data_IF_429979575091
#
_entry.id   IF_429979575091
#
_cell.length_a   1.000
_cell.length_b   1.000
_cell.length_c   1.000
_cell.angle_alpha   90.00
_cell.angle_beta   90.00
_cell.angle_gamma   90.00
#
_symmetry.space_group_name_H-M   'P 1'
#
loop_
_entity.id
_entity.type
_entity.pdbx_description
1 polymer ?
#
# COMPACT_ATOMS: atom_id res chain seq x y z
N UNK A 1 19.88 -53.62 3.62
CA UNK A 1 18.54 -52.92 3.15
C UNK A 1 18.83 -51.76 3.46
N UNK A 2 19.06 -50.51 3.21
CA UNK A 2 19.13 -49.16 3.18
C UNK A 2 18.00 -48.35 2.93
N UNK A 3 17.39 -47.94 3.91
CA UNK A 3 16.13 -47.29 3.64
C UNK A 3 16.39 -45.65 3.18
N UNK A 4 16.35 -45.76 1.75
CA UNK A 4 16.49 -44.22 1.73
C UNK A 4 15.18 -43.32 2.13
N UNK A 5 15.62 -42.25 2.97
CA UNK A 5 14.64 -41.14 3.52
C UNK A 5 14.58 -39.87 2.40
N UNK A 6 13.73 -40.07 1.50
CA UNK A 6 13.77 -38.69 0.76
C UNK A 6 12.57 -37.91 1.22
N UNK A 7 13.64 -36.91 1.69
CA UNK A 7 13.32 -35.57 2.27
C UNK A 7 12.23 -35.28 1.28
N UNK A 8 11.25 -35.15 2.02
CA UNK A 8 10.35 -34.08 0.66
C UNK A 8 10.61 -32.65 0.92
N UNK A 9 11.07 -32.28 -0.03
CA UNK A 9 11.38 -30.63 -0.15
C UNK A 9 10.36 -30.26 -0.52
N UNK A 10 10.07 -29.44 0.46
CA UNK A 10 8.54 -27.98 -0.13
C UNK A 10 8.57 -28.02 -1.48
N UNK A 11 7.31 -28.14 -1.86
CA UNK A 11 7.08 -27.70 -3.15
C UNK A 11 6.90 -26.36 -3.18
N UNK A 12 8.32 -25.71 -3.34
CA UNK A 12 7.75 -24.47 -4.08
C UNK A 12 7.55 -24.42 -5.58
N UNK A 13 6.74 -23.49 -6.33
CA UNK A 13 6.61 -23.23 -7.42
C UNK A 13 6.46 -21.82 -8.13
N UNK A 14 7.51 -21.65 -8.92
CA UNK A 14 7.63 -20.44 -9.77
C UNK A 14 6.72 -20.09 -10.42
N UNK A 15 5.87 -18.82 -10.13
CA UNK A 15 4.40 -18.26 -10.88
C UNK A 15 5.05 -17.23 -11.38
N UNK A 16 3.98 -16.39 -12.26
CA UNK A 16 4.00 -15.04 -12.58
C UNK A 16 3.76 -14.10 -11.57
N UNK A 17 3.63 -14.75 -10.56
CA UNK A 17 3.22 -13.64 -9.06
C UNK A 17 4.25 -13.79 -7.82
N UNK A 18 5.55 -14.27 -8.31
CA UNK A 18 6.54 -14.59 -7.01
C UNK A 18 6.53 -16.81 -7.18
N UNK A 19 7.25 -16.66 -5.89
CA UNK A 19 7.33 -17.96 -5.51
C UNK A 19 6.60 -17.95 -4.75
N UNK A 20 5.76 -19.41 -4.79
CA UNK A 20 4.37 -19.87 -3.73
C UNK A 20 5.04 -20.92 -3.00
N UNK A 21 5.17 -20.90 -1.93
CA UNK A 21 4.96 -21.93 -0.99
C UNK A 21 4.30 -23.16 -0.78
N UNK A 22 4.13 -24.06 -0.63
CA UNK A 22 2.91 -25.12 -0.60
C UNK A 22 3.42 -25.95 0.88
N UNK A 23 4.17 -25.64 1.78
CA UNK A 23 4.71 -25.98 2.44
C UNK A 23 3.95 -25.33 4.05
N UNK A 24 3.29 -26.57 4.93
CA UNK A 24 2.84 -25.56 6.08
C UNK A 24 1.56 -25.35 5.85
N UNK A 25 0.21 -26.01 6.04
CA UNK A 25 -1.09 -25.09 5.68
C UNK A 25 -1.40 -24.21 7.34
N UNK A 26 -1.89 -22.96 7.28
CA UNK A 26 -2.19 -22.06 8.09
C UNK A 26 -3.47 -21.82 8.27
N UNK A 27 -3.74 -22.16 9.60
CA UNK A 27 -5.29 -21.63 9.54
C UNK A 27 -5.72 -20.47 9.98
N UNK A 28 -4.80 -19.70 10.33
CA UNK A 28 -4.87 -18.46 10.79
C UNK A 28 -4.37 -17.27 9.90
N UNK A 29 -4.60 -16.55 10.20
CA UNK A 29 -3.66 -14.85 9.71
C UNK A 29 -2.43 -14.90 10.57
N UNK A 30 -1.97 -15.08 11.45
CA UNK A 30 -0.94 -15.48 12.56
C UNK A 30 -0.64 -16.31 13.23
N UNK A 31 0.53 -17.02 12.49
CA UNK A 31 0.80 -18.69 13.03
C UNK A 31 2.46 -18.53 13.96
N UNK A 32 2.28 -18.78 15.06
CA UNK A 32 3.58 -18.73 15.96
C UNK A 32 4.64 -19.46 14.91
N UNK A 33 5.77 -19.16 15.16
CA UNK A 33 6.74 -20.28 14.69
C UNK A 33 7.86 -20.25 15.29
N UNK A 34 8.49 -21.26 15.86
CA UNK A 34 10.24 -21.49 16.58
C UNK A 34 11.31 -20.58 15.67
N UNK A 35 11.06 -20.89 14.33
CA UNK A 35 12.21 -20.83 13.72
C UNK A 35 12.17 -20.18 12.25
N UNK A 36 12.77 -19.56 11.19
CA UNK A 36 12.69 -18.90 9.93
C UNK A 36 13.62 -18.99 9.72
N UNK A 37 13.62 -19.46 8.15
CA UNK A 37 14.78 -20.11 7.52
C UNK A 37 14.59 -19.01 6.05
N UNK A 38 15.40 -18.23 5.64
CA UNK A 38 15.27 -17.63 4.33
C UNK A 38 16.87 -17.42 3.65
N UNK A 39 17.19 -18.05 2.43
CA UNK A 39 18.27 -17.56 1.70
C UNK A 39 18.05 -16.31 0.93
N UNK A 40 17.35 -15.75 1.20
CA UNK A 40 16.72 -14.05 0.35
C UNK A 40 17.96 -13.24 0.79
N UNK A 41 18.71 -12.50 -0.33
CA UNK A 41 19.49 -11.55 0.09
C UNK A 41 18.78 -10.33 0.68
N UNK A 42 19.69 -9.21 1.89
CA UNK A 42 18.99 -9.40 3.01
C UNK A 42 19.17 -7.66 3.00
N UNK A 43 18.24 -6.72 2.88
CA UNK A 43 18.11 -5.22 2.67
C UNK A 43 17.18 -4.65 3.62
N UNK A 44 17.84 -4.34 4.77
CA UNK A 44 17.27 -3.60 6.14
C UNK A 44 17.44 -1.58 6.01
N UNK A 45 17.92 -1.61 5.00
CA UNK A 45 18.04 0.07 5.22
C UNK A 45 17.15 1.38 5.64
N UNK A 46 15.76 0.80 5.17
CA UNK A 46 15.17 2.09 4.91
C UNK A 46 14.18 1.85 6.64
N UNK A 47 14.48 1.03 7.05
CA UNK A 47 13.68 0.31 8.31
C UNK A 47 14.28 1.69 9.32
N UNK A 48 15.41 1.50 9.39
CA UNK A 48 16.40 2.36 10.76
C UNK A 48 15.24 3.67 10.34
N UNK A 49 15.35 4.41 9.14
CA UNK A 49 14.91 5.63 8.95
C UNK A 49 13.09 5.55 9.63
N UNK A 50 12.59 4.60 9.16
CA UNK A 50 11.17 4.53 9.53
C UNK A 50 10.64 4.23 10.88
N UNK A 51 11.65 3.87 11.64
CA UNK A 51 11.49 3.51 12.92
C UNK A 51 11.83 4.83 13.64
N UNK A 52 12.86 5.55 13.72
CA UNK A 52 13.29 6.82 14.04
C UNK A 52 12.01 7.75 13.42
N UNK A 53 11.71 8.18 12.66
CA UNK A 53 10.11 8.61 12.09
C UNK A 53 9.40 8.43 13.19
N UNK A 54 9.03 7.33 13.51
CA UNK A 54 7.98 6.70 14.41
C UNK A 54 8.43 7.05 15.98
N UNK A 55 9.49 6.86 16.30
CA UNK A 55 10.02 7.18 17.93
C UNK A 55 9.69 8.53 18.20
N UNK A 56 10.13 9.60 16.68
CA UNK A 56 10.07 10.99 17.22
C UNK A 56 8.81 11.66 17.21
N UNK A 57 7.66 11.15 16.51
CA UNK A 57 6.70 11.41 15.51
C UNK A 57 5.60 10.87 16.85
N UNK A 58 5.70 10.03 17.12
CA UNK A 58 4.49 9.16 18.11
C UNK A 58 4.83 8.34 19.76
N UNK A 59 4.97 9.26 20.29
CA UNK A 59 5.20 8.65 22.19
C UNK A 59 4.41 7.99 22.17
N UNK A 60 3.20 7.40 21.69
CA UNK A 60 2.36 6.30 21.80
C UNK A 60 2.79 5.18 21.63
N UNK A 61 3.66 5.21 20.42
CA UNK A 61 3.78 4.10 19.81
C UNK A 61 5.37 3.88 20.02
N UNK A 62 6.05 5.05 20.43
CA UNK A 62 7.19 4.84 21.00
C UNK A 62 7.07 3.93 22.37
N UNK A 63 6.03 4.46 23.16
CA UNK A 63 5.96 3.94 24.15
C UNK A 63 5.88 1.93 24.28
N UNK A 64 4.70 1.94 23.12
CA UNK A 64 4.76 0.27 22.97
C UNK A 64 5.54 -0.33 22.30
N UNK A 65 6.48 0.10 21.11
CA UNK A 65 7.22 -0.89 20.63
C UNK A 65 8.85 -0.39 20.40
N UNK A 66 8.93 0.94 21.06
CA UNK A 66 10.83 1.55 21.05
C UNK A 66 11.36 0.19 21.67
N UNK A 67 11.40 -1.00 22.82
CA UNK A 67 12.07 -1.82 23.04
C UNK A 67 12.52 -2.99 21.81
N UNK A 68 11.24 -3.51 21.10
CA UNK A 68 10.93 -3.99 20.18
C UNK A 68 12.20 -3.63 18.85
N UNK A 69 11.64 -2.67 18.11
CA UNK A 69 12.47 -1.73 17.20
C UNK A 69 13.74 -1.69 17.71
N UNK A 70 14.47 -1.54 18.51
CA UNK A 70 15.93 -1.28 19.57
C UNK A 70 16.87 -3.00 19.23
N UNK A 71 16.43 -3.78 19.53
CA UNK A 71 16.06 -5.07 19.44
C UNK A 71 16.35 -5.59 18.29
N UNK A 72 15.07 -5.34 17.13
CA UNK A 72 15.04 -5.51 15.55
C UNK A 72 16.20 -5.02 15.16
N UNK A 73 16.90 -3.79 15.08
CA UNK A 73 17.77 -3.03 14.90
C UNK A 73 18.87 -3.79 15.27
N UNK A 74 19.47 -3.61 16.31
CA UNK A 74 20.73 -4.24 16.94
C UNK A 74 20.81 -5.95 16.46
N UNK A 75 19.80 -6.67 16.13
CA UNK A 75 19.94 -8.14 15.47
C UNK A 75 20.44 -7.80 13.93
N UNK A 76 19.56 -6.92 13.16
CA UNK A 76 19.97 -6.53 12.03
C UNK A 76 21.38 -5.74 11.73
N UNK A 77 22.07 -5.18 12.40
CA UNK A 77 23.29 -4.52 12.14
C UNK A 77 24.87 -5.74 12.56
N UNK A 78 23.96 -6.66 13.62
CA UNK A 78 24.72 -7.68 14.66
C UNK A 78 24.72 -9.16 13.59
N UNK A 79 23.68 -9.37 13.02
CA UNK A 79 23.32 -10.65 12.18
C UNK A 79 22.55 -10.98 10.90
N UNK A 80 21.62 -10.08 11.20
CA UNK A 80 20.43 -9.81 10.05
C UNK A 80 19.91 -11.02 9.23
N UNK A 81 20.46 -12.45 10.14
CA UNK A 81 20.05 -13.87 10.27
C UNK A 81 18.66 -14.13 10.51
N UNK A 82 17.80 -14.50 9.79
CA UNK A 82 16.68 -14.56 10.03
C UNK A 82 16.33 -15.74 11.32
N UNK A 83 17.21 -16.76 11.40
CA UNK A 83 17.83 -17.92 11.99
C UNK A 83 18.27 -17.50 13.45
N UNK A 84 18.82 -16.49 13.46
CA UNK A 84 19.20 -16.10 14.15
C UNK A 84 17.97 -15.14 15.28
N UNK A 85 17.24 -14.91 15.06
CA UNK A 85 16.16 -14.15 15.57
C UNK A 85 15.74 -14.17 16.94
N UNK A 86 15.86 -15.32 17.43
CA UNK A 86 15.48 -15.94 18.80
C UNK A 86 16.83 -15.59 19.83
N UNK A 87 17.88 -15.42 19.49
CA UNK A 87 19.46 -15.47 20.06
C UNK A 87 19.23 -13.66 20.38
N UNK A 88 18.31 -12.72 20.08
CA UNK A 88 17.87 -11.46 20.10
C UNK A 88 16.82 -10.92 21.11
N UNK A 89 16.18 -12.58 21.44
CA UNK A 89 14.95 -12.07 22.23
C UNK A 89 13.13 -11.78 20.62
N UNK A 90 13.87 -12.37 20.09
CA UNK A 90 12.43 -11.66 19.26
C UNK A 90 12.04 -13.19 18.75
N UNK A 91 10.66 -12.94 19.04
CA UNK A 91 9.15 -14.11 18.71
C UNK A 91 9.12 -13.83 17.34
N UNK A 92 8.48 -14.70 16.62
CA UNK A 92 7.83 -14.59 15.31
C UNK A 92 6.77 -15.68 15.49
N UNK A 93 5.59 -14.78 14.18
CA UNK A 93 4.33 -15.70 13.63
C UNK A 93 4.55 -15.32 12.28
N UNK A 94 4.38 -16.43 11.10
CA UNK A 94 3.97 -16.13 10.40
C UNK A 94 3.19 -15.71 9.55
N UNK A 95 2.64 -15.21 8.59
CA UNK A 95 1.49 -14.97 8.24
C UNK A 95 0.72 -15.70 7.07
N UNK A 96 -0.16 -16.25 7.37
CA UNK A 96 -1.18 -17.13 6.35
C UNK A 96 -0.91 -16.26 5.08
N UNK A 97 -1.05 -17.06 3.93
CA UNK A 97 -1.85 -16.11 3.01
C UNK A 97 -2.87 -16.81 2.75
N UNK A 98 -4.00 -15.87 1.54
CA UNK A 98 -5.01 -16.16 1.25
C UNK A 98 -5.21 -17.72 0.42
N UNK A 99 -4.24 -18.38 0.12
CA UNK A 99 -4.47 -19.77 -0.22
C UNK A 99 -4.52 -20.89 0.83
N UNK A 100 -4.17 -20.40 1.82
CA UNK A 100 -4.45 -21.68 3.37
C UNK A 100 -2.52 -21.55 3.39
N UNK A 101 -1.32 -21.14 2.88
CA UNK A 101 0.06 -21.10 2.87
C UNK A 101 0.70 -19.80 3.40
N UNK A 102 1.58 -19.93 3.26
CA UNK A 102 2.27 -18.46 3.76
C UNK A 102 2.79 -17.80 2.67
N UNK A 103 1.55 -17.87 1.71
CA UNK A 103 1.79 -16.80 0.73
C UNK A 103 1.11 -15.36 0.41
N UNK A 104 1.62 -14.33 1.32
CA UNK A 104 0.79 -12.85 1.63
C UNK A 104 1.29 -12.34 0.07
N UNK A 105 0.02 -11.86 -0.24
CA UNK A 105 -0.02 -11.15 -1.24
C UNK A 105 0.14 -9.73 -0.95
N UNK A 106 1.45 -9.22 -1.84
CA UNK A 106 1.92 -8.04 -1.68
C UNK A 106 1.17 -7.18 -3.32
N UNK A 107 0.60 -6.24 -2.74
CA UNK A 107 0.54 -5.27 -3.90
C UNK A 107 0.53 -3.94 -3.70
N UNK A 108 1.16 -2.57 -4.42
CA UNK A 108 2.12 -1.21 -4.24
C UNK A 108 0.95 0.14 -3.79
N UNK A 109 1.33 1.03 -3.31
CA UNK A 109 0.56 2.02 -4.00
C UNK A 109 1.88 3.24 -3.61
N UNK A 110 1.35 4.64 -4.32
CA UNK A 110 2.31 5.50 -4.28
C UNK A 110 1.55 6.91 -4.04
N UNK A 111 2.57 8.07 -3.97
CA UNK A 111 1.95 9.07 -4.74
C UNK A 111 1.73 9.60 -5.70
N UNK A 112 0.80 9.64 -5.61
CA UNK A 112 0.86 10.25 -7.07
C UNK A 112 1.35 12.03 -7.26
N UNK A 113 1.92 12.94 -8.69
CA UNK A 113 2.02 13.81 -8.71
C UNK A 113 1.06 13.95 -9.58
N UNK A 114 0.40 15.48 -9.81
CA UNK A 114 -0.75 15.59 -10.84
C UNK A 114 -1.04 17.05 -10.86
N UNK A 115 -0.72 17.77 -11.75
CA UNK A 115 -1.04 19.07 -12.77
C UNK A 115 -2.01 19.79 -12.28
N UNK A 116 -2.02 20.78 -11.71
CA UNK A 116 -3.27 22.13 -11.15
C UNK A 116 -2.64 23.28 -11.48
N UNK A 117 -4.05 24.17 -11.33
CA UNK A 117 -4.07 25.76 -11.16
C UNK A 117 -4.91 26.13 -10.55
N UNK A 118 -4.60 27.26 -9.90
CA UNK A 118 -5.62 28.00 -8.58
C UNK A 118 -6.67 28.78 -9.33
N UNK A 119 -6.95 28.81 -10.83
CA UNK A 119 -7.93 29.11 -11.85
C UNK A 119 -8.57 28.52 -11.99
N UNK A 120 -9.49 28.14 -13.07
CA UNK A 120 -9.71 26.99 -14.16
C UNK A 120 -9.83 28.18 -15.35
N UNK A 121 -9.58 27.32 -16.24
CA UNK A 121 -9.74 27.69 -17.85
C UNK A 121 -9.98 26.47 -18.57
N UNK A 122 -10.06 26.96 -19.65
CA UNK A 122 -10.47 25.55 -21.27
C UNK A 122 -10.32 24.65 -20.63
N UNK A 123 -8.71 23.57 -20.16
CA UNK A 123 -8.26 23.33 -20.05
C UNK A 123 -8.12 22.73 -18.47
N UNK A 124 -7.99 23.35 -17.78
CA UNK A 124 -7.83 22.99 -16.18
C UNK A 124 -9.39 23.03 -15.44
N UNK A 125 -10.10 22.54 -15.52
CA UNK A 125 -11.52 22.53 -15.38
C UNK A 125 -12.35 21.39 -14.06
N UNK A 126 -11.57 21.03 -13.94
CA UNK A 126 -12.11 19.39 -12.87
C UNK A 126 -11.53 19.99 -11.77
N UNK A 127 -12.20 20.43 -10.55
CA UNK A 127 -11.67 21.00 -9.12
C UNK A 127 -11.56 19.87 -8.43
N UNK A 128 -10.77 20.33 -7.60
CA UNK A 128 -9.98 18.90 -6.48
C UNK A 128 -10.95 19.53 -4.99
N UNK A 129 -11.10 18.94 -4.20
CA UNK A 129 -12.12 19.58 -3.46
C UNK A 129 -11.13 19.69 -1.73
N UNK A 130 -11.80 20.44 -0.96
CA UNK A 130 -11.55 20.13 0.13
C UNK A 130 -12.95 19.78 1.03
N UNK A 131 -12.87 18.77 2.03
CA UNK A 131 -13.97 17.98 2.80
C UNK A 131 -14.88 18.99 3.04
N UNK A 132 -16.57 18.89 2.37
CA UNK A 132 -17.39 19.42 3.05
C UNK A 132 -17.94 19.53 3.85
N UNK A 133 -18.97 20.49 4.80
CA UNK A 133 -19.94 19.90 6.03
C UNK A 133 -21.06 19.16 5.74
N UNK A 134 -21.30 17.79 5.05
CA UNK A 134 -21.96 17.30 4.87
C UNK A 134 -22.69 16.18 6.30
N UNK A 135 -21.46 15.93 6.89
CA UNK A 135 -21.70 15.06 8.36
C UNK A 135 -22.30 13.53 7.58
N UNK A 136 -23.15 12.52 7.70
CA UNK A 136 -23.93 11.23 7.18
C UNK A 136 -24.43 11.75 5.41
N UNK A 137 -24.60 12.84 5.06
CA UNK A 137 -25.54 13.53 3.72
C UNK A 137 -24.45 13.81 3.03
N UNK A 138 -23.37 13.54 2.51
CA UNK A 138 -22.21 13.68 1.64
C UNK A 138 -23.02 12.89 0.39
N UNK A 139 -23.15 13.82 -0.72
CA UNK A 139 -23.23 14.22 -1.96
C UNK A 139 -22.25 12.38 -2.36
N UNK A 140 -22.46 11.69 -3.60
CA UNK A 140 -21.96 11.22 -4.42
C UNK A 140 -21.12 11.66 -5.53
N UNK A 141 -20.63 10.78 -6.24
CA UNK A 141 -19.81 12.07 -7.50
C UNK A 141 -20.41 11.96 -8.28
N UNK A 142 -21.43 11.44 -8.57
CA UNK A 142 -22.67 12.17 -9.83
C UNK A 142 -22.88 13.68 -9.63
N UNK A 143 -23.66 13.37 -8.30
CA UNK A 143 -23.91 14.40 -7.63
C UNK A 143 -22.87 15.72 -7.65
N UNK A 144 -21.74 15.24 -7.32
CA UNK A 144 -20.26 16.15 -7.04
C UNK A 144 -20.47 16.51 -8.49
N UNK A 145 -19.86 16.07 -9.45
CA UNK A 145 -19.84 16.09 -10.69
C UNK A 145 -20.88 16.73 -11.34
N UNK A 146 -22.23 16.82 -11.28
CA UNK A 146 -23.15 17.52 -11.76
C UNK A 146 -23.11 18.75 -11.08
N UNK A 147 -22.33 19.41 -10.11
CA UNK A 147 -22.31 20.94 -9.34
C UNK A 147 -22.64 21.00 -8.22
N UNK A 148 -22.98 19.92 -7.14
CA UNK A 148 -23.46 19.75 -6.26
C UNK A 148 -22.73 20.63 -5.08
N UNK A 149 -20.84 20.72 -4.89
CA UNK A 149 -20.25 21.38 -4.07
C UNK A 149 -19.80 23.28 -4.98
N UNK A 150 -20.64 23.58 -6.67
CA UNK A 150 -20.11 24.59 -6.64
C UNK A 150 -20.68 25.92 -5.85
N UNK A 151 -20.35 26.59 -5.53
CA UNK A 151 -19.77 28.19 -5.33
C UNK A 151 -19.77 27.93 -3.37
N UNK A 152 -19.61 26.93 -2.80
CA UNK A 152 -19.18 26.84 -1.49
C UNK A 152 -17.54 27.06 -1.00
N UNK A 153 -16.60 27.62 -1.90
CA UNK A 153 -15.50 27.78 -2.25
C UNK A 153 -14.56 26.67 -1.05
N UNK A 154 -15.05 25.68 -2.18
CA UNK A 154 -14.33 24.38 -1.27
C UNK A 154 -13.09 23.89 -2.47
N UNK A 155 -12.91 24.27 -3.58
CA UNK A 155 -12.22 24.46 -4.55
C UNK A 155 -10.55 24.47 -4.24
N UNK A 156 -9.93 23.65 -4.09
CA UNK A 156 -8.09 23.89 -3.93
C UNK A 156 -7.50 24.10 -5.18
N UNK A 157 -8.12 23.55 -5.90
CA UNK A 157 -7.45 23.78 -7.73
C UNK A 157 -7.61 22.92 -9.00
N UNK A 158 -7.45 23.38 -9.82
CA UNK A 158 -8.68 22.58 -10.92
C UNK A 158 -7.42 21.52 -11.84
N UNK A 159 -7.66 20.66 -12.43
CA UNK A 159 -6.92 19.56 -12.68
C UNK A 159 -7.51 19.75 -14.10
N UNK A 160 -6.73 19.77 -15.83
CA UNK A 160 -6.30 19.20 -17.02
C UNK A 160 -7.85 17.92 -17.07
N UNK A 161 -7.30 16.83 -16.18
CA UNK A 161 -7.79 15.52 -15.98
C UNK A 161 -8.76 15.13 -14.72
N UNK A 162 -10.16 14.80 -15.38
CA UNK A 162 -10.63 13.89 -13.73
C UNK A 162 -9.99 12.75 -13.32
N UNK A 163 -9.40 12.29 -14.41
CA UNK A 163 -8.79 10.11 -14.17
C UNK A 163 -7.86 10.71 -13.12
N UNK A 164 -6.76 11.61 -13.65
CA UNK A 164 -5.69 12.14 -12.82
C UNK A 164 -6.25 12.40 -10.75
N UNK A 165 -7.17 13.12 -11.13
CA UNK A 165 -7.89 13.44 -9.93
C UNK A 165 -8.71 12.03 -8.92
N UNK A 166 -9.25 11.22 -9.48
CA UNK A 166 -10.03 9.95 -9.80
C UNK A 166 -8.66 9.10 -9.16
N UNK A 167 -7.57 8.88 -9.53
CA UNK A 167 -6.02 8.11 -9.18
C UNK A 167 -6.06 8.55 -8.02
N UNK A 168 -5.70 9.92 -7.49
CA UNK A 168 -5.19 10.44 -6.47
C UNK A 168 -6.09 10.31 -5.42
N UNK A 169 -7.65 10.58 -5.67
CA UNK A 169 -8.40 10.09 -4.48
C UNK A 169 -8.02 8.42 -4.89
N UNK A 170 -8.33 7.23 -5.05
CA UNK A 170 -7.72 6.35 -4.78
C UNK A 170 -6.61 5.77 -4.26
N UNK A 171 -5.87 6.45 -4.53
CA UNK A 171 -4.40 6.61 -3.50
C UNK A 171 -4.52 7.33 -1.99
N UNK A 172 -5.24 7.99 -2.12
CA UNK A 172 -5.94 8.67 -0.37
C UNK A 172 -5.15 9.79 0.00
N UNK A 173 -4.21 9.95 -1.03
CA UNK A 173 -3.49 11.62 -0.89
C UNK A 173 -2.21 11.78 -1.81
N UNK A 174 -1.88 12.62 -2.35
CA UNK A 174 -0.68 12.82 -4.07
C UNK A 174 -0.21 14.21 -3.59
N UNK A 175 0.81 14.61 -4.62
CA UNK A 175 1.29 15.99 -4.69
C UNK A 175 0.75 16.64 -5.44
N UNK A 176 0.22 17.93 -5.66
CA UNK A 176 0.17 18.65 -6.97
C UNK A 176 1.46 19.98 -6.96
N UNK A 177 1.43 19.71 -8.38
CA UNK A 177 2.64 21.03 -9.04
C UNK A 177 1.25 21.63 -9.82
N UNK A 178 1.58 22.90 -8.99
CA UNK A 178 0.56 24.73 -9.75
C UNK A 178 1.67 24.73 -10.77
N UNK A 179 0.99 24.51 -11.70
CA UNK A 179 1.69 25.52 -12.79
C UNK A 179 1.83 26.64 -12.93
N UNK A 180 0.55 27.59 -12.56
CA UNK A 180 0.85 29.00 -12.37
C UNK A 180 1.88 29.87 -11.82
N UNK A 181 2.27 29.07 -10.82
CA UNK A 181 3.34 29.66 -9.95
C UNK A 181 4.57 28.35 -9.57
N UNK A 182 4.56 27.40 -10.42
CA UNK A 182 5.68 26.41 -10.00
C UNK A 182 5.83 25.98 -8.80
N UNK A 183 4.83 25.67 -7.73
CA UNK A 183 4.74 25.30 -6.64
C UNK A 183 4.42 23.88 -6.45
N UNK A 184 5.36 23.12 -6.12
CA UNK A 184 4.81 21.64 -5.53
C UNK A 184 4.38 21.48 -3.95
N UNK A 185 3.20 21.18 -3.84
CA UNK A 185 2.33 20.80 -2.77
C UNK A 185 1.70 19.58 -2.20
N UNK A 186 1.75 19.19 -1.38
CA UNK A 186 1.36 17.46 -0.90
C UNK A 186 -0.34 18.18 -0.35
N UNK A 187 -1.22 17.07 -1.11
CA UNK A 187 -2.37 16.99 -0.91
C UNK A 187 -3.08 15.78 0.24
N UNK A 188 -3.08 16.10 1.99
CA UNK A 188 -3.37 14.71 2.91
C UNK A 188 -4.67 14.61 2.66
N UNK A 189 -4.70 13.45 3.04
CA UNK A 189 -6.15 12.82 2.83
C UNK A 189 -7.19 13.95 3.89
N UNK A 190 -8.24 13.96 3.55
CA UNK A 190 -9.30 14.92 4.75
C UNK A 190 -10.55 14.38 4.97
N UNK A 191 -10.93 13.12 4.42
CA UNK A 191 -12.03 12.47 4.43
C UNK A 191 -12.90 11.89 3.24
N UNK A 192 -13.79 11.63 2.80
CA UNK A 192 -14.22 10.60 2.26
C UNK A 192 -16.12 11.06 2.47
N UNK A 193 -16.81 10.96 1.43
CA UNK A 193 -18.04 10.91 0.97
C UNK A 193 -19.16 10.01 1.95
N UNK A 194 -18.55 9.02 2.62
CA UNK A 194 -19.24 7.90 2.97
C UNK A 194 -19.64 6.94 1.91
N UNK A 195 -19.95 7.25 0.71
CA UNK A 195 -20.47 5.93 -0.16
C UNK A 195 -19.77 4.98 -0.47
N UNK A 196 -20.34 3.42 -0.67
CA UNK A 196 -19.26 2.76 -0.98
C UNK A 196 -18.43 2.88 -1.98
N UNK A 197 -17.02 2.48 -1.78
CA UNK A 197 -16.17 2.17 -3.34
C UNK A 197 -16.40 1.25 -4.14
N UNK A 198 -16.47 1.65 -5.34
CA UNK A 198 -16.75 0.68 -6.30
C UNK A 198 -15.22 0.77 -7.37
N UNK A 199 -14.74 -0.56 -7.82
CA UNK A 199 -13.13 -0.88 -8.74
C UNK A 199 -13.55 -0.12 -10.05
N UNK A 200 -13.29 0.93 -10.75
CA UNK A 200 -13.46 1.12 -12.13
C UNK A 200 -12.40 0.22 -12.82
N UNK A 201 -11.35 0.04 -12.06
CA UNK A 201 -11.22 -1.74 -13.11
C UNK A 201 -11.93 -2.40 -13.40
N UNK A 202 -12.65 -3.32 -12.27
CA UNK A 202 -13.29 -4.29 -12.40
C UNK A 202 -14.39 -4.06 -13.24
N UNK A 203 -14.87 -2.58 -13.21
CA UNK A 203 -15.98 -2.34 -14.65
C UNK A 203 -15.75 -2.37 -16.31
N UNK A 204 -14.29 -1.97 -15.96
CA UNK A 204 -13.80 -2.18 -17.40
C UNK A 204 -13.91 -3.66 -17.98
N UNK A 205 -13.48 -4.40 -16.81
CA UNK A 205 -13.26 -5.88 -16.80
C UNK A 205 -14.54 -6.65 -17.55
N UNK A 206 -15.27 -5.99 -16.61
CA UNK A 206 -17.07 -6.39 -16.41
C UNK A 206 -17.57 -6.24 -18.14
N UNK A 207 -17.48 -4.71 -18.69
CA UNK A 207 -17.43 -4.46 -20.18
C UNK A 207 -16.93 -4.90 -21.25
N UNK A 208 -16.05 -5.37 -21.01
CA UNK A 208 -15.17 -6.40 -21.75
C UNK A 208 -14.00 -5.18 -22.72
N UNK A 209 -14.02 -4.28 -21.85
CA UNK A 209 -13.18 -3.27 -22.07
C UNK A 209 -11.42 -3.12 -22.31
N UNK A 210 -11.02 -4.00 -20.57
CA UNK A 210 -9.83 -4.63 -20.99
C UNK A 210 -10.16 -5.66 -20.22
N UNK A 211 -9.29 -6.33 -21.38
CA UNK A 211 -8.80 -7.86 -20.28
C UNK A 211 -8.34 -8.24 -19.06
N UNK A 212 -8.92 -8.81 -17.69
CA UNK A 212 -9.25 -9.40 -16.60
C UNK A 212 -7.43 -9.35 -16.19
N UNK A 213 -6.43 -10.20 -17.41
CA UNK A 213 -4.65 -10.89 -16.73
C UNK A 213 -3.68 -9.14 -17.33
N UNK A 214 -4.64 -8.33 -18.09
CA UNK A 214 -3.77 -6.94 -18.46
C UNK A 214 -4.06 -5.83 -17.57
N UNK A 215 -5.67 -6.03 -16.54
CA UNK A 215 -5.69 -4.76 -15.87
C UNK A 215 -4.77 -4.01 -15.11
N UNK A 216 -4.68 -3.11 -14.75
CA UNK A 216 -3.69 -2.45 -13.89
C UNK A 216 -3.77 -0.68 -14.08
N UNK A 217 -3.03 0.35 -13.13
CA UNK A 217 -3.28 1.57 -13.76
C UNK A 217 -2.89 2.12 -15.19
N UNK A 218 -1.82 2.00 -15.77
CA UNK A 218 -1.52 1.88 -16.87
C UNK A 218 -2.54 1.67 -17.80
N UNK A 219 -3.37 0.40 -17.80
CA UNK A 219 -4.48 -0.20 -18.99
C UNK A 219 -5.50 0.91 -18.54
N UNK A 220 -5.83 1.09 -17.47
CA UNK A 220 -7.11 2.11 -17.32
C UNK A 220 -6.54 3.51 -17.80
N UNK A 221 -4.93 4.26 -17.98
CA UNK A 221 -4.86 5.39 -18.52
C UNK A 221 -4.85 5.53 -20.23
N UNK A 222 -4.55 4.18 -20.57
CA UNK A 222 -4.55 3.98 -21.97
C UNK A 222 -5.73 3.84 -22.55
N UNK A 223 -6.58 3.45 -21.70
CA UNK A 223 -7.62 3.13 -22.27
C UNK A 223 -8.75 4.56 -22.07
N UNK A 224 -8.49 4.97 -21.35
CA UNK A 224 -9.32 6.63 -21.24
C UNK A 224 -8.79 8.13 -22.03
N UNK A 225 -7.50 7.66 -22.13
CA UNK A 225 -6.75 8.58 -23.38
C UNK A 225 -7.44 8.16 -24.60
N UNK A 226 -8.19 7.58 -24.87
CA UNK A 226 -8.75 7.36 -26.45
C UNK A 226 -10.53 7.17 -26.15
N UNK A 227 -10.97 7.77 -24.87
CA UNK A 227 -11.98 7.94 -24.59
C UNK A 227 -12.14 9.68 -24.99
N UNK A 228 -13.71 10.05 -24.98
CA UNK A 228 -13.57 11.60 -25.08
C UNK A 228 -14.66 11.93 -23.28
N UNK A 229 -14.39 13.10 -22.51
CA UNK A 229 -14.61 13.41 -20.96
C UNK A 229 -15.65 12.83 -20.66
N UNK A 230 -16.86 13.04 -21.76
CA UNK A 230 -18.41 12.07 -21.32
C UNK A 230 -17.92 10.59 -20.78
N UNK A 231 -17.31 10.41 -21.76
CA UNK A 231 -17.10 8.68 -21.58
C UNK A 231 -16.59 8.19 -20.40
N UNK A 232 -15.38 8.71 -20.40
CA UNK A 232 -14.41 8.79 -18.94
C UNK A 232 -14.96 9.30 -17.74
N UNK A 233 -15.90 10.87 -17.57
CA UNK A 233 -17.40 10.68 -16.61
C UNK A 233 -17.41 9.43 -16.24
N UNK A 234 -18.81 9.39 -17.38
CA UNK A 234 -19.43 7.92 -17.09
C UNK A 234 -18.82 6.72 -16.32
N UNK A 235 -17.78 6.46 -16.81
CA UNK A 235 -16.85 5.48 -16.23
C UNK A 235 -16.86 5.45 -14.65
N UNK A 236 -16.04 7.01 -14.11
CA UNK A 236 -15.65 7.30 -12.99
C UNK A 236 -17.03 7.42 -11.85
N UNK A 237 -18.13 7.77 -12.75
CA UNK A 237 -19.31 7.71 -12.10
C UNK A 237 -19.76 6.50 -11.41
N UNK A 238 -19.37 5.19 -11.92
CA UNK A 238 -19.65 3.87 -11.55
C UNK A 238 -19.05 3.65 -9.98
N UNK A 239 -18.63 4.78 -9.52
CA UNK A 239 -17.86 4.30 -8.16
C UNK A 239 -18.56 5.66 -7.41
N UNK A 240 -19.50 5.53 -6.63
CA UNK A 240 -20.01 6.77 -5.83
C UNK A 240 -19.42 7.24 -4.47
N UNK A 241 -18.25 6.65 -4.50
CA UNK A 241 -17.11 7.28 -3.35
C UNK A 241 -16.11 8.79 -4.21
N UNK A 242 -16.16 9.29 -3.21
CA UNK A 242 -15.42 10.60 -2.90
C UNK A 242 -14.32 10.66 -2.04
N UNK A 243 -13.07 11.54 -2.15
CA UNK A 243 -12.61 11.56 -1.58
C UNK A 243 -11.85 12.65 -1.60
N UNK A 244 -12.01 13.82 -0.10
CA UNK A 244 -11.41 15.62 0.13
C UNK A 244 -10.24 15.16 0.43
N UNK A 245 -9.36 16.41 0.31
CA UNK A 245 -8.15 16.68 0.30
C UNK A 245 -7.93 18.12 1.61
N UNK A 246 -7.18 18.21 1.86
CA UNK A 246 -6.30 19.19 2.88
C UNK A 246 -4.95 19.40 1.81
N UNK A 247 -4.80 20.47 2.05
CA UNK A 247 -3.28 21.34 1.67
C UNK A 247 -2.26 20.82 3.09
N UNK A 248 -1.07 20.75 2.61
CA UNK A 248 -0.05 20.10 4.14
C UNK A 248 0.50 21.47 4.11
N UNK A 249 1.39 21.50 5.29
CA UNK A 249 2.22 22.55 5.26
C UNK A 249 3.36 21.72 5.30
N UNK A 250 3.80 20.51 5.38
CA UNK A 250 5.01 19.69 4.45
C UNK A 250 4.63 19.01 3.44
N UNK A 251 5.43 18.31 3.06
CA UNK A 251 5.92 17.60 1.95
C UNK A 251 5.88 16.24 2.36
N UNK A 252 5.88 15.69 3.60
CA UNK A 252 5.82 14.66 4.20
C UNK A 252 4.36 13.66 3.78
N UNK A 253 4.37 12.47 3.15
CA UNK A 253 3.43 11.74 2.94
C UNK A 253 2.80 10.84 4.31
N UNK A 254 1.76 11.42 4.93
CA UNK A 254 1.23 10.75 5.97
C UNK A 254 0.40 9.49 6.15
N UNK A 255 1.05 8.25 6.74
CA UNK A 255 0.41 7.27 6.65
C UNK A 255 -1.03 7.28 7.62
N UNK A 256 -1.97 6.77 7.54
CA UNK A 256 -3.16 6.40 8.56
C UNK A 256 -2.92 6.49 10.37
N UNK A 257 -1.55 6.10 10.46
CA UNK A 257 -0.70 6.04 11.72
C UNK A 257 -0.49 7.40 12.23
N UNK A 258 -0.47 8.68 11.38
CA UNK A 258 -0.14 10.00 11.30
C UNK A 258 1.43 9.77 11.69
N UNK A 259 2.02 9.29 11.27
CA UNK A 259 3.64 8.98 10.97
C UNK A 259 4.42 9.28 9.33
N UNK A 260 5.24 10.25 9.18
CA UNK A 260 5.91 10.19 7.20
C UNK A 260 6.36 8.79 7.24
N UNK A 261 5.55 8.17 6.06
CA UNK A 261 5.87 6.84 5.26
C UNK A 261 7.39 7.60 4.59
N UNK A 262 7.87 6.14 5.11
CA UNK A 262 9.51 5.78 4.05
C UNK A 262 8.97 4.90 2.95
N UNK A 263 9.33 5.03 2.17
CA UNK A 263 9.08 4.51 0.46
C UNK A 263 9.57 2.96 0.88
N UNK A 264 9.23 1.68 0.75
CA UNK A 264 10.07 0.20 0.93
C UNK A 264 9.79 -0.14 2.36
N UNK A 265 9.87 0.53 2.80
CA UNK A 265 9.71 0.17 4.73
C UNK A 265 8.09 0.31 5.32
N UNK A 266 7.42 1.26 4.53
CA UNK A 266 5.95 1.20 5.53
C UNK A 266 4.66 0.42 4.64
N UNK A 267 4.25 -0.57 5.06
CA UNK A 267 2.62 -0.66 4.43
C UNK A 267 1.10 -0.52 5.17
N UNK A 268 0.73 -0.22 4.27
CA UNK A 268 -0.63 -0.35 4.27
C UNK A 268 -0.99 -1.83 5.04
N UNK A 269 -1.92 -2.27 6.11
CA UNK A 269 -2.09 -3.41 6.42
C UNK A 269 -3.64 -3.70 7.28
N UNK A 270 -4.28 -4.96 7.37
CA UNK A 270 -5.06 -5.05 8.67
C UNK A 270 -4.82 -4.50 9.67
N UNK A 271 -5.35 -3.29 10.26
CA UNK A 271 -5.12 -3.60 11.93
C UNK A 271 -5.59 -4.12 12.76
N UNK A 272 -6.34 -5.13 12.20
CA UNK A 272 -7.27 -6.21 13.30
C UNK A 272 -5.94 -7.08 13.93
N UNK A 273 -5.08 -7.47 13.11
CA UNK A 273 -3.77 -8.53 12.81
C UNK A 273 -2.54 -7.80 13.09
N UNK A 274 -2.64 -6.47 12.59
CA UNK A 274 -1.21 -5.82 12.37
C UNK A 274 -1.56 -4.63 13.15
N UNK A 275 -1.38 -4.58 14.37
CA UNK A 275 -1.76 -2.54 14.89
C UNK A 275 -0.40 -2.00 14.19
N UNK A 276 -1.00 -0.55 14.55
CA UNK A 276 -0.08 0.09 13.77
C UNK A 276 1.28 0.32 14.45
N UNK A 277 2.27 0.29 13.79
CA UNK A 277 3.80 0.06 14.71
C UNK A 277 4.18 -1.29 14.26
N UNK A 278 3.62 -2.50 13.99
CA UNK A 278 3.89 -3.90 13.87
C UNK A 278 4.91 -3.73 13.20
N UNK A 279 6.31 -4.42 13.45
CA UNK A 279 7.27 -4.60 12.65
C UNK A 279 7.02 -6.28 11.88
N UNK A 280 7.56 -5.92 10.79
CA UNK A 280 7.15 -6.98 9.72
C UNK A 280 8.84 -8.03 8.92
N UNK A 281 9.29 -9.36 9.37
CA UNK A 281 10.24 -9.30 8.40
C UNK A 281 9.73 -9.84 7.47
N UNK A 282 9.72 -9.47 5.82
CA UNK A 282 8.95 -10.11 4.73
C UNK A 282 10.03 -10.35 3.63
N UNK A 283 10.04 -11.55 3.14
CA UNK A 283 10.41 -11.64 1.48
C UNK A 283 9.80 -11.05 0.36
N UNK A 284 9.95 -9.91 0.02
CA UNK A 284 9.41 -9.03 -1.12
C UNK A 284 9.90 -9.18 -2.34
N UNK A 285 8.84 -9.83 -3.29
CA UNK A 285 8.88 -10.08 -4.35
C UNK A 285 9.58 -8.83 -5.21
N UNK A 286 10.70 -9.35 -5.97
CA UNK A 286 11.34 -8.33 -7.33
C UNK A 286 10.98 -8.48 -8.46
N UNK A 287 10.51 -7.13 -9.16
CA UNK A 287 9.80 -6.63 -10.30
C UNK A 287 11.09 -6.66 -11.67
N UNK A 288 10.84 -7.00 -12.38
CA UNK A 288 11.74 -6.47 -13.81
C UNK A 288 10.82 -5.12 -14.29
N UNK A 289 11.27 -4.45 -15.37
CA UNK A 289 10.51 -3.44 -16.19
C UNK A 289 9.12 -3.35 -16.32
N UNK A 290 8.91 -4.83 -16.75
CA UNK A 290 7.55 -5.03 -17.26
C UNK A 290 6.26 -5.46 -16.11
N UNK A 291 6.81 -5.06 -14.66
CA UNK A 291 6.08 -5.63 -13.68
C UNK A 291 6.31 -7.08 -13.80
N UNK A 292 7.33 -7.72 -14.14
CA UNK A 292 7.08 -9.46 -13.70
C UNK A 292 8.13 -9.74 -12.73
N UNK A 293 7.21 -10.72 -12.26
CA UNK A 293 9.01 -11.14 -11.12
C UNK A 293 10.00 -11.39 -11.61
N UNK A 294 10.95 -11.44 -11.18
CA UNK A 294 12.61 -11.23 -11.96
C UNK A 294 12.83 -12.58 -11.56
N UNK A 295 12.14 -13.67 -10.67
CA UNK A 295 12.94 -14.45 -10.17
C UNK A 295 13.72 -14.73 -8.62
N UNK A 296 13.41 -13.50 -8.22
CA UNK A 296 14.09 -13.53 -6.91
C UNK A 296 13.55 -12.33 -6.15
N UNK A 297 13.82 -12.65 -4.43
CA UNK A 297 12.95 -11.84 -3.43
C UNK A 297 13.90 -11.36 -2.75
N UNK A 298 13.85 -10.03 -2.19
CA UNK A 298 14.95 -9.54 -0.93
C UNK A 298 14.03 -9.67 0.46
N UNK A 299 14.93 -10.00 1.36
CA UNK A 299 14.18 -9.81 2.45
C UNK A 299 14.51 -8.38 3.22
N UNK A 300 13.34 -7.72 3.54
CA UNK A 300 13.12 -6.77 4.06
C UNK A 300 12.55 -6.51 5.35
N UNK A 301 12.85 -5.19 6.52
CA UNK A 301 11.90 -5.16 7.46
C UNK A 301 10.77 -4.01 6.97
N UNK A 302 9.32 -4.13 7.25
CA UNK A 302 8.60 -3.17 6.99
C UNK A 302 7.99 -2.82 8.25
N UNK A 303 6.77 -1.79 8.25
CA UNK A 303 6.54 -1.31 9.30
C UNK A 303 4.95 -1.13 8.47
N UNK A 304 3.96 -1.34 9.74
CA UNK A 304 2.48 -1.14 9.54
C UNK A 304 2.09 -0.38 9.98
N UNK A 305 2.01 1.17 8.90
CA UNK A 305 1.82 2.35 9.45
C UNK A 305 0.73 2.64 8.92
N UNK A 306 0.26 1.87 7.79
CA UNK A 306 -1.34 2.77 6.96
C UNK A 306 -1.81 1.48 7.15
N UNK A 307 -3.52 1.93 6.11
CA UNK A 307 -4.49 1.33 6.11
C UNK A 307 -5.26 1.60 4.65
N UNK A 308 -5.78 0.49 4.12
CA UNK A 308 -6.46 0.45 2.57
C UNK A 308 -8.12 0.40 3.18
N UNK A 309 -9.27 0.93 2.47
CA UNK A 309 -10.11 0.09 2.28
C UNK A 309 -9.97 -1.30 1.92
N UNK A 310 -9.62 -2.21 0.70
CA UNK A 310 -9.10 -3.16 0.04
C UNK A 310 -8.22 -3.97 0.75
N UNK A 311 -7.27 -3.62 1.83
CA UNK A 311 -6.39 -4.27 2.69
C UNK A 311 -6.71 -5.33 3.79
N UNK A 312 -7.21 -6.03 3.61
CA UNK A 312 -7.80 -7.12 5.05
C UNK A 312 -6.99 -8.28 5.13
N UNK A 313 -7.06 -9.22 6.17
CA UNK A 313 -6.52 -9.83 6.57
C UNK A 313 -4.93 -9.97 6.21
N UNK A 314 -4.69 -10.79 5.69
CA UNK A 314 -3.11 -11.66 4.90
C UNK A 314 -3.12 -10.77 3.25
N UNK A 315 -3.27 -9.75 3.47
CA UNK A 315 -2.67 -8.49 1.98
C UNK A 315 -1.94 -7.67 2.95
N UNK A 316 -0.88 -6.98 2.06
CA UNK A 316 -0.07 -6.04 2.60
C UNK A 316 0.01 -5.18 1.24
N UNK A 317 -0.24 -3.72 1.44
CA UNK A 317 -0.24 -2.86 0.44
C UNK A 317 1.00 -2.25 0.54
N UNK A 318 2.28 -2.25 -0.59
CA UNK A 318 3.32 -1.39 0.11
C UNK A 318 3.62 -0.16 -0.60
N UNK A 319 4.21 0.73 0.16
CA UNK A 319 4.45 1.82 -0.04
C UNK A 319 5.65 2.02 -1.14
N UNK A 320 5.55 2.69 -2.59
CA UNK A 320 6.48 3.08 -3.48
C UNK A 320 7.33 3.87 -3.23
N UNK A 321 6.79 5.22 -2.42
CA UNK A 321 7.23 6.73 -2.63
C UNK A 321 6.22 7.51 -3.40
N UNK A 322 6.86 8.43 -3.94
CA UNK A 322 6.23 9.50 -4.68
C UNK A 322 6.49 9.50 -6.44
N UNK A 323 5.73 10.03 -7.28
CA UNK A 323 6.11 10.45 -8.69
C UNK A 323 5.73 9.65 -9.67
N UNK A 324 5.89 9.54 -10.79
CA UNK A 324 5.74 8.75 -11.78
C UNK A 324 6.39 6.89 -11.76
N UNK A 325 7.37 7.80 -11.53
CA UNK A 325 8.25 5.62 -11.68
C UNK A 325 8.23 5.20 -10.60
N UNK A 326 7.61 5.81 -9.11
CA UNK A 326 7.19 5.02 -7.98
C UNK A 326 5.38 4.41 -8.54
N UNK A 327 5.04 5.23 -8.99
CA UNK A 327 3.67 4.68 -9.73
C UNK A 327 3.59 3.61 -11.13
N UNK A 328 4.79 3.28 -11.27
CA UNK A 328 5.21 2.40 -12.40
C UNK A 328 5.35 0.81 -11.78
N UNK A 329 5.78 0.79 -10.66
CA UNK A 329 6.17 0.32 -9.88
C UNK A 329 5.01 -0.46 -8.86
N UNK A 330 4.65 0.17 -8.35
CA UNK A 330 3.19 0.12 -7.44
C UNK A 330 1.95 -0.41 -8.32
N UNK A 331 1.94 0.10 -9.79
CA UNK A 331 1.01 -0.34 -10.60
C UNK A 331 0.95 -1.54 -10.71
N UNK A 332 2.48 -2.30 -10.82
CA UNK A 332 2.54 -3.58 -11.15
C UNK A 332 2.64 -4.87 -10.26
N UNK A 333 2.44 -4.05 -8.96
CA UNK A 333 2.24 -4.57 -7.90
C UNK A 333 1.24 -5.70 -7.49
N UNK A 334 1.45 -6.91 -7.80
CA UNK A 334 0.08 -8.08 -7.50
C UNK A 334 1.02 -9.36 -6.81
N UNK A 335 2.24 -9.55 -6.37
CA UNK A 335 3.10 -10.37 -5.95
C UNK A 335 2.54 -11.05 -4.49
N UNK A 336 3.54 -12.79 -4.23
CA UNK A 336 3.23 -13.47 -3.19
C UNK A 336 4.84 -12.98 -2.71
N UNK A 337 4.77 -13.07 -1.26
CA UNK A 337 5.80 -13.51 -0.72
C UNK A 337 5.41 -14.21 0.60
N UNK A 338 6.54 -14.66 1.70
CA UNK A 338 6.21 -14.90 2.79
C UNK A 338 6.39 -13.67 4.06
N UNK A 339 5.50 -13.60 5.30
CA UNK A 339 5.79 -12.71 5.92
C UNK A 339 5.36 -12.92 7.22
N UNK A 340 6.80 -12.52 8.40
CA UNK A 340 6.60 -12.75 9.83
C UNK A 340 6.56 -11.23 10.47
N UNK A 341 5.64 -11.62 11.08
CA UNK A 341 5.16 -10.27 12.68
C UNK A 341 6.50 -10.65 13.31
N UNK A 342 7.19 -9.86 13.75
CA UNK A 342 7.66 -10.15 15.27
C UNK A 342 7.43 -9.51 16.19
N UNK A 343 7.70 -9.89 17.29
CA UNK A 343 7.42 -9.10 18.69
C UNK A 343 8.53 -9.81 19.71
N UNK A 344 8.60 -9.00 20.89
CA UNK A 344 9.22 -9.31 21.75
C UNK A 344 9.18 -11.10 22.64
N UNK A 345 10.56 -11.43 23.18
CA UNK A 345 9.66 -12.78 23.78
C UNK A 345 8.78 -12.72 24.66
N UNK A 346 7.55 -13.50 24.44
CA UNK A 346 6.75 -13.98 25.31
C UNK A 346 5.46 -12.58 24.98
N UNK A 347 5.59 -11.94 24.27
CA UNK A 347 4.48 -10.90 23.51
C UNK A 347 4.04 -11.05 22.30
N UNK A 348 3.98 -12.26 21.55
CA UNK A 348 2.87 -13.05 20.53
C UNK A 348 2.44 -14.02 21.20
N UNK A 349 1.01 -14.25 20.28
CA UNK A 349 0.41 -15.30 21.10
C UNK A 349 0.93 -16.41 21.18
N UNK A 350 0.89 -16.91 22.15
CA UNK A 350 1.33 -18.47 22.08
C UNK A 350 0.68 -19.57 21.46
N UNK A 351 1.63 -20.78 21.13
CA UNK A 351 2.00 -21.70 20.08
C UNK A 351 0.18 -22.48 21.08
N UNK A 352 -0.34 -22.98 19.82
CA UNK A 352 -1.84 -23.89 20.42
C UNK A 352 -0.97 -25.22 21.17
#
# INVERSE_FOLDING_TARGET
MALLVLGLAGCARPTDRGQQYLDGEFDQVLNPVSTVSSDKPRDYHEFKQQMELVLERSPSMAATYQSLYRQVENWAENSGDPATLGNYGIDLAQMGGGDGYGNVMFTGYFSPVIELRHQPDATYRYPVYAMPKCGTSCPNRTAIYAGALDGQGLELGYSASMLDIFMMEVQGSGFVHFEDNDQLQYFAYNGKNGHPYVSIGKVLIERGEVPREKMSLKAISEWAAKQDDATVRELLEQNPSFVFFKPSSTLDVMGSAGIPLQAHAAVAADRKYLPMGSVLLAEVPQLDREGKWNGKHVLKLLMALDTGGAVKKNHLDLYHGMGHEAGIDAGHYKHFGRVWKLGLHGSLPAMP
#
